data_IF_405989961911
#
_entry.id   IF_405989961911
#
_cell.length_a   1.000
_cell.length_b   1.000
_cell.length_c   1.000
_cell.angle_alpha   90.00
_cell.angle_beta   90.00
_cell.angle_gamma   90.00
#
_symmetry.space_group_name_H-M   'P 1'
#
loop_
_entity.id
_entity.type
_entity.pdbx_description
1 polymer ?
#
# COMPACT_ATOMS: atom_id res chain seq x y z
N UNK A 1 -18.34 -60.99 -25.40
CA UNK A 1 -17.36 -60.08 -25.16
C UNK A 1 -17.52 -58.61 -24.77
N UNK A 2 -17.44 -58.60 -23.95
CA UNK A 2 -18.06 -57.33 -22.31
C UNK A 2 -16.75 -56.39 -22.92
N UNK A 3 -17.36 -55.02 -23.64
CA UNK A 3 -16.50 -53.95 -23.92
C UNK A 3 -16.83 -53.26 -22.33
N UNK A 4 -15.46 -52.66 -21.72
CA UNK A 4 -15.40 -51.87 -20.23
C UNK A 4 -14.89 -50.12 -21.00
N UNK A 5 -16.49 -49.79 -21.03
CA UNK A 5 -16.23 -48.32 -21.21
C UNK A 5 -15.23 -47.70 -19.80
N UNK A 6 -13.98 -46.99 -19.98
CA UNK A 6 -13.55 -46.29 -18.96
C UNK A 6 -14.37 -45.06 -18.73
N UNK A 7 -15.35 -44.67 -18.14
CA UNK A 7 -15.52 -43.40 -18.51
C UNK A 7 -14.74 -42.50 -17.26
N UNK A 8 -13.63 -41.67 -17.74
CA UNK A 8 -13.08 -41.12 -17.73
C UNK A 8 -13.26 -40.15 -16.83
N UNK A 9 -13.17 -39.66 -15.87
CA UNK A 9 -13.60 -38.74 -14.41
C UNK A 9 -12.75 -37.59 -14.95
N UNK A 10 -13.12 -36.21 -15.60
CA UNK A 10 -12.27 -35.42 -15.57
C UNK A 10 -12.30 -34.48 -14.24
N UNK A 11 -11.57 -34.08 -13.53
CA UNK A 11 -11.76 -33.64 -12.40
C UNK A 11 -11.54 -31.96 -13.03
N UNK A 12 -11.87 -31.42 -12.49
CA UNK A 12 -12.27 -29.70 -12.60
C UNK A 12 -10.20 -28.85 -12.59
N UNK A 13 -9.68 -28.77 -13.32
CA UNK A 13 -8.74 -28.15 -13.45
C UNK A 13 -8.91 -26.78 -11.88
N UNK A 14 -8.55 -27.19 -10.74
CA UNK A 14 -8.64 -25.72 -9.73
C UNK A 14 -7.32 -24.87 -10.03
N UNK A 15 -7.37 -23.85 -10.84
CA UNK A 15 -6.78 -22.75 -11.12
C UNK A 15 -6.04 -22.14 -9.58
N UNK A 16 -4.64 -21.87 -9.84
CA UNK A 16 -4.00 -21.68 -8.20
C UNK A 16 -4.92 -20.71 -8.39
N UNK A 17 -4.98 -19.96 -6.88
CA UNK A 17 -5.35 -18.86 -6.32
C UNK A 17 -4.10 -17.69 -6.27
N UNK A 18 -4.25 -16.81 -6.61
CA UNK A 18 -2.53 -16.01 -6.51
C UNK A 18 -2.41 -15.82 -5.75
N UNK A 19 -1.71 -16.11 -5.25
CA UNK A 19 -1.42 -16.09 -3.46
C UNK A 19 -1.36 -14.52 -3.03
N UNK A 20 -1.12 -13.88 -4.05
CA UNK A 20 -0.90 -12.20 -3.62
C UNK A 20 -2.23 -11.91 -3.66
N UNK A 21 -3.14 -12.02 -3.47
CA UNK A 21 -5.06 -11.83 -3.38
C UNK A 21 -5.62 -12.21 -2.25
N UNK A 22 -4.76 -13.43 -1.57
CA UNK A 22 -5.16 -13.56 0.08
C UNK A 22 -4.64 -12.59 0.56
N UNK A 23 -5.62 -12.63 1.75
CA UNK A 23 -5.29 -11.18 3.04
C UNK A 23 -3.75 -11.98 3.65
N UNK A 24 -3.23 -11.08 4.12
CA UNK A 24 -2.12 -11.80 4.83
C UNK A 24 -2.27 -10.95 6.54
N UNK A 25 -2.58 -11.86 7.44
CA UNK A 25 -2.90 -11.40 8.86
C UNK A 25 -2.08 -11.25 9.93
N UNK A 26 -1.95 -10.48 10.66
CA UNK A 26 -0.76 -9.98 11.44
C UNK A 26 -1.01 -9.82 12.87
N UNK A 27 -0.85 -11.28 13.80
CA UNK A 27 -1.85 -11.74 14.57
C UNK A 27 -1.36 -10.25 15.89
N UNK A 28 0.19 -9.76 16.05
CA UNK A 28 0.34 -8.55 17.08
C UNK A 28 -0.35 -7.52 16.91
N UNK A 29 -1.67 -6.84 15.54
CA UNK A 29 -2.47 -5.65 15.67
C UNK A 29 -3.72 -6.36 15.51
N UNK A 30 -3.86 -7.39 14.97
CA UNK A 30 -5.35 -8.29 14.74
C UNK A 30 -5.95 -7.69 13.39
N UNK A 31 -4.57 -6.65 12.29
CA UNK A 31 -5.11 -6.37 10.92
C UNK A 31 -4.40 -7.26 9.72
N UNK A 32 -5.14 -7.10 8.72
CA UNK A 32 -4.57 -7.76 7.40
C UNK A 32 -4.53 -6.79 6.73
N UNK A 33 -3.61 -7.00 5.82
CA UNK A 33 -3.28 -6.54 4.17
C UNK A 33 -3.36 -7.52 3.18
N UNK A 34 -3.66 -6.66 2.04
CA UNK A 34 -4.41 -7.71 0.94
C UNK A 34 -4.40 -6.96 -0.47
N UNK A 35 -4.58 -7.33 -1.44
CA UNK A 35 -4.51 -7.01 -2.87
C UNK A 35 -3.16 -6.32 -3.12
N UNK A 36 -3.26 -5.02 -3.52
CA UNK A 36 -2.09 -4.12 -4.03
C UNK A 36 -1.34 -2.95 -2.79
N UNK A 37 -2.15 -3.28 -1.74
CA UNK A 37 -1.31 -2.69 -0.53
C UNK A 37 -0.65 -4.00 -0.19
N UNK A 38 -1.25 -5.05 -0.17
CA UNK A 38 0.24 -6.28 0.24
C UNK A 38 1.45 -6.81 -0.29
N UNK A 39 0.60 -6.34 -1.70
CA UNK A 39 1.82 -6.43 -2.60
C UNK A 39 3.13 -5.57 -2.59
N UNK A 40 2.54 -3.91 -2.77
CA UNK A 40 2.83 -3.15 -2.18
C UNK A 40 4.27 -3.15 -1.46
N UNK A 41 3.53 -3.66 0.05
CA UNK A 41 4.00 -3.83 1.15
C UNK A 41 5.32 -4.76 1.21
N UNK A 42 4.91 -6.22 0.53
CA UNK A 42 6.01 -6.69 0.28
C UNK A 42 7.23 -6.75 -0.77
N UNK A 43 6.84 -6.00 -1.55
CA UNK A 43 7.73 -5.61 -2.47
C UNK A 43 8.72 -4.48 -2.12
N UNK A 44 8.57 -3.47 -1.22
CA UNK A 44 8.73 -2.45 -1.04
C UNK A 44 9.78 -2.45 0.58
N UNK A 45 10.00 -3.77 1.17
CA UNK A 45 10.86 -3.66 2.36
C UNK A 45 9.48 -4.24 3.19
N UNK A 46 8.52 -4.04 3.43
CA UNK A 46 7.44 -4.38 4.32
C UNK A 46 7.67 -3.96 5.96
N UNK A 47 7.76 -5.06 7.17
CA UNK A 47 7.51 -4.84 8.19
C UNK A 47 9.09 -3.79 8.57
N UNK A 48 10.16 -3.73 8.47
CA UNK A 48 11.34 -2.63 8.62
C UNK A 48 11.16 -1.25 8.19
N UNK A 49 9.98 -1.72 7.20
CA UNK A 49 9.87 -0.65 5.80
C UNK A 49 8.80 0.87 6.64
N UNK A 50 7.75 -0.55 6.63
CA UNK A 50 6.18 -0.01 7.12
C UNK A 50 5.89 0.06 8.19
N UNK A 51 6.47 -1.01 8.87
CA UNK A 51 6.00 -1.54 10.23
C UNK A 51 4.68 -2.36 9.90
N UNK A 52 3.85 -2.31 11.15
CA UNK A 52 2.40 -3.56 11.27
C UNK A 52 1.66 -2.66 10.82
N UNK A 53 0.55 -3.14 10.16
CA UNK A 53 -0.98 -2.20 9.51
C UNK A 53 -1.55 -2.32 11.15
N UNK A 54 -1.89 -0.92 11.32
CA UNK A 54 -2.44 -0.63 12.68
C UNK A 54 -4.04 -0.38 11.96
N UNK A 55 -4.67 -0.19 11.25
CA UNK A 55 -5.91 -0.31 10.68
C UNK A 55 -6.55 -1.13 9.75
N UNK A 56 -7.75 -1.21 9.57
CA UNK A 56 -8.10 -1.99 8.12
C UNK A 56 -7.91 -0.68 7.11
N UNK A 57 -7.94 -1.20 6.03
CA UNK A 57 -8.00 -0.75 4.86
C UNK A 57 -9.61 -0.35 4.93
N UNK A 58 -9.40 1.18 4.49
CA UNK A 58 -10.82 1.82 4.80
C UNK A 58 -10.68 3.22 3.80
N UNK A 59 -12.05 3.86 3.39
CA UNK A 59 -11.82 4.93 2.33
C UNK A 59 -11.89 6.22 3.03
N UNK A 60 -10.79 7.48 2.84
CA UNK A 60 -10.56 8.37 3.42
C UNK A 60 -10.41 9.65 2.59
N UNK A 61 -10.98 10.95 2.91
CA UNK A 61 -10.89 11.85 2.27
C UNK A 61 -9.46 12.29 2.48
N UNK A 62 -8.96 12.48 1.27
CA UNK A 62 -7.31 13.32 1.37
C UNK A 62 -7.43 13.92 0.23
N UNK A 63 -6.64 14.91 0.04
CA UNK A 63 -5.96 15.47 -0.87
C UNK A 63 -6.99 16.20 -1.74
N UNK A 64 -7.15 17.59 -1.69
CA UNK A 64 -8.66 18.22 -2.50
C UNK A 64 -10.16 17.39 -2.03
N UNK A 65 -10.09 16.98 -1.19
CA UNK A 65 -11.19 16.01 -0.36
C UNK A 65 -11.73 14.94 -1.74
N UNK A 66 -10.77 14.57 -2.15
CA UNK A 66 -10.93 13.17 -2.71
C UNK A 66 -11.20 12.14 -1.92
N UNK A 67 -11.85 11.28 -2.59
CA UNK A 67 -11.61 9.65 -1.61
C UNK A 67 -10.74 8.64 -1.95
N UNK A 68 -9.83 8.21 -1.43
CA UNK A 68 -9.04 7.01 -1.59
C UNK A 68 -9.17 6.04 -0.95
N UNK A 69 -9.17 4.53 -1.27
CA UNK A 69 -9.00 3.70 -0.66
C UNK A 69 -7.26 3.70 0.56
N UNK A 70 -7.11 3.95 1.25
CA UNK A 70 -5.80 3.51 2.35
C UNK A 70 -5.40 2.88 3.49
N UNK A 71 -4.86 2.61 3.73
CA UNK A 71 -4.60 1.72 4.93
C UNK A 71 -3.10 1.91 5.70
N UNK A 72 -3.31 2.21 7.08
CA UNK A 72 -2.22 3.00 8.12
C UNK A 72 -1.58 1.33 8.64
N UNK A 73 -0.09 2.19 8.83
CA UNK A 73 0.89 1.49 9.23
C UNK A 73 1.44 2.15 10.31
N UNK A 74 2.32 1.49 10.95
CA UNK A 74 3.40 2.33 12.30
C UNK A 74 3.51 3.44 11.91
N UNK A 75 3.91 3.48 10.52
CA UNK A 75 5.36 4.42 10.23
C UNK A 75 4.46 5.39 9.02
N UNK A 76 3.55 4.81 7.98
CA UNK A 76 3.26 5.83 6.86
C UNK A 76 1.22 5.20 6.64
N UNK A 77 1.11 5.84 5.75
CA UNK A 77 -0.23 5.58 4.95
C UNK A 77 -0.10 5.09 3.93
N UNK A 78 -0.09 4.25 3.47
CA UNK A 78 -0.34 3.59 1.98
C UNK A 78 -1.96 3.85 1.52
N UNK A 79 -1.66 4.88 -0.32
CA UNK A 79 -3.07 5.07 -0.48
C UNK A 79 -3.25 4.39 -1.94
N UNK A 80 -4.22 4.05 -2.38
CA UNK A 80 -4.56 3.63 -3.77
C UNK A 80 -5.15 4.33 -4.81
N UNK A 81 -3.98 4.80 -5.57
CA UNK A 81 -4.56 5.47 -6.82
C UNK A 81 -4.22 5.03 -7.92
N UNK A 82 -5.67 4.39 -8.26
CA UNK A 82 -5.68 2.92 -9.53
C UNK A 82 -6.07 4.57 -10.67
N UNK A 83 -6.35 5.70 -10.54
CA UNK A 83 -5.90 6.36 -11.94
C UNK A 83 -4.28 6.48 -12.55
N UNK A 84 -3.86 5.97 -11.59
CA UNK A 84 -1.90 6.13 -11.62
C UNK A 84 -1.86 4.57 -12.74
N UNK A 85 -0.60 4.50 -13.45
CA UNK A 85 -0.27 3.31 -14.14
C UNK A 85 0.84 2.55 -12.71
N UNK A 86 0.82 1.14 -12.52
CA UNK A 86 1.79 0.58 -11.61
C UNK A 86 3.31 1.13 -12.20
N UNK A 87 4.21 1.39 -11.52
CA UNK A 87 4.18 0.68 -10.39
C UNK A 87 3.38 2.07 -9.02
N UNK A 88 2.93 3.25 -9.54
CA UNK A 88 2.36 4.41 -8.98
C UNK A 88 1.29 4.32 -8.22
N UNK A 89 0.36 3.28 -8.79
CA UNK A 89 -1.19 3.06 -8.03
C UNK A 89 -0.95 2.83 -6.84
N UNK A 90 0.36 2.96 -5.79
CA UNK A 90 0.22 2.66 -4.77
C UNK A 90 1.18 3.77 -3.97
N UNK A 91 0.53 4.85 -3.48
CA UNK A 91 1.71 6.29 -3.18
C UNK A 91 1.88 5.74 -1.30
N UNK A 92 2.71 6.56 -0.81
CA UNK A 92 2.42 6.88 0.73
C UNK A 92 2.03 8.13 0.68
N UNK A 93 1.28 8.27 1.74
CA UNK A 93 0.64 9.65 2.39
C UNK A 93 1.38 10.68 2.46
N UNK A 94 1.08 12.16 2.47
CA UNK A 94 2.26 12.70 2.69
C UNK A 94 1.49 13.50 4.15
N UNK A 95 1.81 12.53 5.37
CA UNK A 95 1.47 12.74 6.79
C UNK A 95 1.62 14.16 7.34
N UNK A 96 2.85 15.16 6.70
CA UNK A 96 3.40 16.55 6.98
C UNK A 96 2.45 17.26 6.26
N UNK A 97 2.01 17.04 5.49
CA UNK A 97 0.81 18.06 4.51
C UNK A 97 0.12 18.30 5.36
N UNK A 98 -0.60 17.10 5.30
CA UNK A 98 -2.22 16.63 6.16
C UNK A 98 -2.02 17.64 7.64
N UNK A 99 -1.27 17.06 8.16
CA UNK A 99 -1.01 17.72 9.33
C UNK A 99 -0.58 19.15 9.39
N UNK A 100 -0.24 19.92 8.41
CA UNK A 100 -0.37 20.73 8.37
C UNK A 100 -1.48 21.59 7.83
N UNK A 101 -2.18 20.81 6.92
CA UNK A 101 -3.29 21.20 6.51
C UNK A 101 -4.42 21.69 7.99
N UNK A 102 -4.69 20.53 8.66
CA UNK A 102 -5.32 20.14 9.98
C UNK A 102 -4.93 21.61 10.70
N UNK A 103 -3.89 22.02 10.98
CA UNK A 103 -3.42 23.32 11.80
C UNK A 103 -3.61 24.62 10.81
N UNK A 104 -4.38 24.67 9.94
CA UNK A 104 -4.87 25.93 8.60
C UNK A 104 -3.10 25.97 8.55
N UNK A 105 -1.88 25.74 8.77
CA UNK A 105 -0.80 26.10 7.72
C UNK A 105 -0.68 25.50 6.10
N UNK A 106 -0.45 26.38 5.57
CA UNK A 106 0.09 26.11 3.69
C UNK A 106 1.85 25.99 3.81
N UNK A 107 1.78 24.59 3.51
CA UNK A 107 3.27 24.45 3.31
C UNK A 107 4.20 24.98 2.57
N UNK A 108 3.21 25.34 1.17
CA UNK A 108 3.68 26.30 0.14
C UNK A 108 4.56 27.71 0.94
N UNK A 109 3.78 28.18 1.80
CA UNK A 109 4.22 29.33 2.77
C UNK A 109 4.99 29.47 3.37
N UNK A 110 5.83 28.27 3.52
CA UNK A 110 7.61 28.23 4.48
C UNK A 110 8.39 28.81 3.61
N UNK A 111 9.21 29.50 4.60
CA UNK A 111 10.46 29.72 3.53
C UNK A 111 11.18 28.71 2.74
N UNK A 112 11.54 28.53 1.49
CA UNK A 112 12.30 27.61 0.54
C UNK A 112 13.87 28.40 1.57
N UNK A 113 14.55 26.70 1.87
CA UNK A 113 16.21 27.19 2.57
C UNK A 113 16.75 27.36 1.22
N UNK A 114 17.34 28.69 1.74
CA UNK A 114 18.63 29.02 0.33
C UNK A 114 19.18 28.00 -0.19
N UNK A 115 19.90 27.80 -1.48
CA UNK A 115 20.54 26.85 -1.63
C UNK A 115 21.91 26.89 -1.07
N UNK A 116 21.74 25.43 -0.76
CA UNK A 116 22.89 25.25 0.05
C UNK A 116 24.33 25.76 -0.42
N UNK A 117 24.90 26.44 -0.44
CA UNK A 117 26.50 26.53 -1.15
C UNK A 117 26.85 25.50 -0.33
N UNK A 118 27.37 24.40 -1.15
CA UNK A 118 27.79 23.29 -1.26
C UNK A 118 28.91 23.32 0.64
N UNK A 119 28.75 22.63 1.27
CA UNK A 119 29.59 22.45 2.28
C UNK A 119 30.95 22.27 1.96
N UNK A 120 32.00 23.14 2.38
CA UNK A 120 33.09 23.04 2.27
C UNK A 120 33.90 21.38 2.34
N UNK A 121 33.99 21.08 1.24
CA UNK A 121 34.56 19.31 1.79
C UNK A 121 35.71 19.85 2.32
N UNK A 122 35.71 19.47 4.04
CA UNK A 122 36.43 19.81 4.87
C UNK A 122 37.38 18.38 4.74
N UNK A 123 38.34 18.29 3.80
CA UNK A 123 39.17 16.94 3.46
C UNK A 123 39.52 16.88 5.01
#
# INVERSE_FOLDING_TARGET
MMALALVGVSLPAVLPVNAQTEPRCFPETGFCIAGRIRTFWEQNGGLPVFGYPIGPQQAELIENQRLFQVQWFERNRLELHPENAAPYDVLLGRLGVDRLLQQNRDWFTFPRSEPQTLWPVLC
#
